data_IF_498578860428
#
_entry.id   IF_498578860428
#
_cell.length_a   1.000
_cell.length_b   1.000
_cell.length_c   1.000
_cell.angle_alpha   90.00
_cell.angle_beta   90.00
_cell.angle_gamma   90.00
#
_symmetry.space_group_name_H-M   'P 1'
#
loop_
_entity.id
_entity.type
_entity.pdbx_description
1 polymer ?
#
# COMPACT_ATOMS: atom_id res chain seq x y z
N UNK A 1 20.23 -11.12 -16.49
CA UNK A 1 19.34 -11.72 -15.43
C UNK A 1 18.99 -13.04 -14.80
N UNK A 2 19.55 -13.90 -13.72
CA UNK A 2 19.07 -15.32 -13.33
C UNK A 2 18.10 -15.22 -12.94
N UNK A 3 16.57 -16.08 -13.70
CA UNK A 3 15.67 -16.30 -13.22
C UNK A 3 15.53 -17.81 -12.36
N UNK A 4 15.10 -17.75 -11.30
CA UNK A 4 15.57 -19.17 -10.72
C UNK A 4 14.12 -19.66 -10.49
N UNK A 5 12.79 -19.35 -11.64
CA UNK A 5 11.52 -20.28 -11.60
C UNK A 5 12.00 -21.49 -12.43
N UNK A 6 11.43 -22.37 -12.19
CA UNK A 6 11.36 -23.94 -12.65
C UNK A 6 10.42 -23.23 -14.29
N UNK A 7 9.50 -22.87 -14.39
CA UNK A 7 8.99 -21.84 -15.87
C UNK A 7 9.68 -21.13 -16.15
N UNK A 8 10.75 -20.99 -17.22
CA UNK A 8 11.37 -19.92 -17.25
C UNK A 8 11.05 -18.67 -18.03
N UNK A 9 9.69 -18.82 -18.13
CA UNK A 9 9.06 -17.88 -19.15
C UNK A 9 7.73 -17.02 -17.93
N UNK A 10 8.25 -17.56 -16.83
CA UNK A 10 7.71 -16.64 -15.68
C UNK A 10 8.44 -16.63 -14.19
N UNK A 11 8.27 -15.29 -13.44
CA UNK A 11 9.09 -14.37 -12.87
C UNK A 11 8.51 -15.31 -11.25
N UNK A 12 10.08 -15.59 -10.78
CA UNK A 12 10.28 -16.35 -9.86
C UNK A 12 9.66 -16.62 -8.44
N UNK A 13 8.76 -15.30 -7.87
CA UNK A 13 8.05 -14.79 -6.48
C UNK A 13 6.91 -15.21 -7.25
N UNK A 14 6.40 -14.33 -8.03
CA UNK A 14 4.88 -13.80 -7.88
C UNK A 14 4.50 -15.54 -9.19
N UNK A 15 5.62 -15.84 -9.78
CA UNK A 15 4.99 -17.09 -10.87
C UNK A 15 3.76 -16.65 -11.95
N UNK A 16 4.49 -15.16 -12.62
CA UNK A 16 3.25 -14.34 -13.31
C UNK A 16 4.06 -14.26 -14.72
N UNK A 17 3.90 -14.25 -16.22
CA UNK A 17 4.79 -14.10 -17.35
C UNK A 17 4.47 -12.72 -17.53
N UNK A 18 4.97 -11.87 -18.51
CA UNK A 18 5.29 -11.12 -19.01
C UNK A 18 3.67 -10.97 -19.94
N UNK A 19 2.99 -9.67 -20.30
CA UNK A 19 1.71 -9.53 -20.77
C UNK A 19 0.80 -9.93 -19.95
N UNK A 20 0.63 -11.02 -18.82
CA UNK A 20 -0.01 -11.84 -17.79
C UNK A 20 -1.24 -10.94 -17.05
N UNK A 21 -0.64 -9.53 -16.96
CA UNK A 21 -0.46 -8.59 -16.05
C UNK A 21 -1.43 -7.10 -16.61
N UNK A 22 -2.01 -6.71 -16.16
CA UNK A 22 -2.54 -5.04 -17.22
C UNK A 22 -1.27 -4.20 -16.51
N UNK A 23 -1.33 -3.10 -17.30
CA UNK A 23 -0.51 -1.61 -16.78
C UNK A 23 -0.59 -1.36 -15.97
N UNK A 24 -2.05 -1.20 -14.82
CA UNK A 24 -2.24 -0.55 -13.72
C UNK A 24 -2.20 -2.03 -12.66
N UNK A 25 -1.63 -1.57 -11.65
CA UNK A 25 -2.09 -3.07 -10.91
C UNK A 25 -2.25 -2.78 -9.27
N UNK A 26 -3.32 -3.43 -8.65
CA UNK A 26 -3.60 -2.75 -7.43
C UNK A 26 -3.12 -3.65 -6.22
N UNK A 27 -2.15 -3.36 -5.40
CA UNK A 27 -1.28 -3.65 -4.47
C UNK A 27 -2.10 -4.33 -3.13
N UNK A 28 -2.79 -4.93 -2.29
CA UNK A 28 -3.41 -5.30 -1.06
C UNK A 28 -2.18 -5.87 -0.62
N UNK A 29 -1.47 -5.68 0.89
CA UNK A 29 -1.07 -6.88 1.46
C UNK A 29 -1.46 -8.32 2.32
N UNK A 30 -2.56 -8.30 1.85
CA UNK A 30 -3.28 -9.52 2.49
C UNK A 30 -3.63 -10.18 1.39
N UNK A 31 -3.28 -11.82 0.80
CA UNK A 31 -3.56 -12.51 -0.35
C UNK A 31 -5.39 -12.51 -0.72
N UNK A 32 -6.00 -12.86 0.60
CA UNK A 32 -7.46 -13.38 0.89
C UNK A 32 -7.79 -11.64 0.09
N UNK A 33 -7.26 -10.56 0.27
CA UNK A 33 -8.31 -9.24 0.06
C UNK A 33 -8.69 -9.39 -1.89
N UNK A 34 -7.35 -10.18 -2.26
CA UNK A 34 -7.45 -10.23 -4.05
C UNK A 34 -8.99 -10.92 -4.44
N UNK A 35 -9.30 -11.62 -3.83
CA UNK A 35 -10.11 -12.59 -4.89
C UNK A 35 -11.36 -11.27 -4.52
N UNK A 36 -11.22 -10.12 -3.14
CA UNK A 36 -12.22 -9.26 -3.39
C UNK A 36 -12.28 -8.28 -3.83
N UNK A 37 -11.12 -8.07 -3.97
CA UNK A 37 -11.04 -6.53 -5.25
C UNK A 37 -11.22 -7.37 -6.70
N UNK A 38 -10.81 -8.43 -7.17
CA UNK A 38 -11.10 -8.82 -8.32
C UNK A 38 -12.79 -8.84 -8.57
N UNK A 39 -13.32 -9.07 -7.65
CA UNK A 39 -15.15 -9.16 -7.99
C UNK A 39 -15.49 -7.34 -8.51
N UNK A 40 -14.49 -6.52 -8.81
CA UNK A 40 -15.02 -5.64 -9.29
C UNK A 40 -14.27 -5.85 -10.72
N UNK A 41 -13.71 -6.67 -10.90
CA UNK A 41 -13.26 -6.40 -12.23
C UNK A 41 -14.05 -7.46 -13.17
N UNK A 42 -14.19 -6.92 -14.42
CA UNK A 42 -15.05 -7.54 -15.63
C UNK A 42 -14.12 -8.81 -16.27
N UNK A 43 -14.76 -10.12 -16.39
CA UNK A 43 -13.90 -11.30 -16.56
C UNK A 43 -12.95 -11.85 -15.29
N UNK A 44 -13.00 -11.63 -13.96
CA UNK A 44 -11.37 -11.82 -13.62
C UNK A 44 -11.04 -13.15 -13.52
N UNK A 45 -9.77 -13.26 -13.71
CA UNK A 45 -8.93 -14.75 -14.05
C UNK A 45 -8.03 -14.88 -13.13
N UNK A 46 -7.85 -15.80 -12.25
CA UNK A 46 -6.60 -15.84 -11.02
C UNK A 46 -5.55 -16.56 -12.29
N UNK A 47 -4.59 -15.77 -12.68
CA UNK A 47 -3.43 -15.95 -13.08
C UNK A 47 -2.32 -16.73 -11.94
N UNK A 48 -1.71 -16.70 -10.79
CA UNK A 48 -1.21 -17.15 -10.20
C UNK A 48 -1.60 -17.11 -8.63
N UNK A 49 -0.90 -18.45 -7.72
CA UNK A 49 -1.42 -18.19 -6.43
C UNK A 49 0.18 -19.36 -5.92
N UNK A 50 1.08 -17.84 -5.57
CA UNK A 50 2.20 -18.51 -4.81
C UNK A 50 2.83 -17.74 -3.29
N UNK A 51 3.35 -18.15 -2.84
CA UNK A 51 3.87 -18.13 -1.12
C UNK A 51 2.29 -16.93 -0.64
N UNK A 52 2.85 -15.32 -0.47
CA UNK A 52 2.03 -13.99 -0.14
C UNK A 52 1.58 -13.72 -1.51
N UNK A 53 1.54 -13.94 -2.73
CA UNK A 53 1.46 -13.31 -3.68
C UNK A 53 -0.11 -14.65 -4.76
N UNK A 54 -0.77 -13.77 -4.89
CA UNK A 54 -2.02 -13.86 -5.38
C UNK A 54 -2.42 -12.92 -6.14
N UNK A 55 -2.30 -13.37 -7.86
CA UNK A 55 -2.12 -12.60 -8.92
C UNK A 55 -3.62 -12.71 -9.54
N UNK A 56 -4.95 -12.03 -9.88
CA UNK A 56 -6.24 -11.71 -10.57
C UNK A 56 -6.10 -10.73 -11.50
N UNK A 57 -6.13 -11.38 -12.78
CA UNK A 57 -6.29 -9.89 -14.07
C UNK A 57 -7.81 -10.08 -14.78
N UNK A 58 -8.20 -9.31 -15.09
CA UNK A 58 -9.85 -8.93 -15.58
C UNK A 58 -9.15 -6.87 -16.52
N UNK A 59 -10.71 -6.91 -16.19
CA UNK A 59 -10.71 -5.32 -16.85
C UNK A 59 -12.15 -4.71 -15.83
N UNK A 60 -11.18 -3.12 -16.04
CA UNK A 60 -11.92 -2.03 -15.06
C UNK A 60 -12.26 -0.58 -16.47
N UNK A 61 -13.11 -0.47 -16.48
CA UNK A 61 -13.59 0.42 -17.54
C UNK A 61 -12.53 0.52 -18.90
N UNK A 62 -12.82 -0.70 -19.00
CA UNK A 62 -12.13 -1.44 -20.58
C UNK A 62 -10.56 -1.20 -20.48
N UNK A 63 -10.05 -1.01 -19.33
CA UNK A 63 -8.58 -1.08 -19.38
C UNK A 63 -8.16 -2.72 -18.30
N UNK A 64 -6.96 -2.98 -19.39
CA UNK A 64 -6.66 -4.74 -18.29
C UNK A 64 -6.27 -3.87 -17.09
N UNK A 65 -6.38 -4.47 -15.66
CA UNK A 65 -5.94 -4.39 -14.81
C UNK A 65 -6.04 -5.25 -13.71
N UNK A 66 -4.66 -5.44 -13.01
CA UNK A 66 -4.62 -6.85 -12.39
C UNK A 66 -4.43 -6.63 -10.79
N UNK A 67 -4.63 -7.32 -9.89
CA UNK A 67 -4.58 -7.13 -8.41
C UNK A 67 -3.60 -8.11 -8.12
N UNK A 68 -2.30 -7.84 -6.99
CA UNK A 68 -1.52 -8.71 -6.79
C UNK A 68 -0.93 -8.61 -4.86
N UNK A 69 -1.48 -9.87 -4.72
CA UNK A 69 -0.89 -9.01 -2.76
C UNK A 69 0.53 -9.38 -2.69
N UNK A 70 0.79 -8.24 -1.57
CA UNK A 70 2.79 -7.72 -1.55
C UNK A 70 2.93 -8.80 -0.34
N UNK A 71 2.17 -9.49 0.76
CA UNK A 71 2.27 -9.94 1.80
C UNK A 71 2.41 -8.34 2.78
N UNK A 72 3.66 -8.76 3.95
CA UNK A 72 3.19 -8.23 4.76
C UNK A 72 5.16 -7.49 4.78
N UNK A 73 5.18 -6.44 4.38
CA UNK A 73 6.32 -5.43 4.77
C UNK A 73 7.17 -4.72 3.66
N UNK A 74 7.88 -4.29 3.93
CA UNK A 74 8.99 -3.92 2.86
C UNK A 74 9.87 -4.71 1.66
N UNK A 75 10.46 -5.77 2.03
CA UNK A 75 10.88 -6.74 1.29
C UNK A 75 9.80 -7.32 0.50
N UNK A 76 8.87 -7.93 0.77
CA UNK A 76 7.93 -8.82 0.08
C UNK A 76 7.34 -7.93 -1.13
N UNK A 77 7.18 -6.49 -0.46
CA UNK A 77 6.53 -5.52 -1.32
C UNK A 77 6.91 -5.06 -3.00
N UNK A 78 8.24 -5.02 -2.29
CA UNK A 78 9.52 -4.27 -3.31
C UNK A 78 9.66 -5.71 -4.43
N UNK A 79 9.46 -7.19 -3.47
CA UNK A 79 9.83 -8.49 -4.45
C UNK A 79 8.80 -8.13 -6.05
N UNK A 80 7.65 -7.45 -5.00
CA UNK A 80 6.05 -7.84 -6.00
C UNK A 80 6.34 -6.89 -7.30
N UNK A 81 6.16 -5.58 -6.81
CA UNK A 81 6.51 -4.73 -7.61
C UNK A 81 7.54 -4.71 -8.47
N UNK A 82 8.85 -5.04 -8.74
CA UNK A 82 10.26 -5.42 -9.23
C UNK A 82 9.86 -6.35 -10.53
N UNK A 83 9.17 -7.31 -10.20
CA UNK A 83 8.21 -8.92 -10.81
C UNK A 83 7.25 -8.45 -11.76
N UNK A 84 6.13 -7.37 -10.90
CA UNK A 84 5.36 -6.73 -11.51
C UNK A 84 5.55 -5.43 -12.83
N UNK A 85 7.00 -4.88 -12.73
CA UNK A 85 7.57 -4.13 -13.69
C UNK A 85 7.65 -4.65 -15.24
N UNK A 86 8.82 -6.02 -14.97
CA UNK A 86 9.16 -6.52 -15.56
C UNK A 86 8.14 -7.73 -16.34
N UNK A 87 6.55 -7.24 -16.23
CA UNK A 87 6.00 -8.20 -16.21
C UNK A 87 4.88 -7.08 -17.24
N UNK A 88 5.63 -6.06 -17.22
CA UNK A 88 4.96 -4.91 -18.01
C UNK A 88 3.80 -3.89 -16.99
N UNK A 89 3.81 -3.87 -16.28
CA UNK A 89 2.95 -3.11 -15.46
C UNK A 89 3.91 -1.61 -14.60
N UNK A 90 3.31 -0.48 -15.03
CA UNK A 90 3.83 0.58 -14.48
C UNK A 90 3.06 1.91 -13.85
N UNK A 91 1.99 1.24 -13.38
CA UNK A 91 0.97 1.97 -12.06
C UNK A 91 0.55 1.23 -11.26
N UNK A 92 0.79 1.81 -9.89
CA UNK A 92 0.47 0.59 -8.89
C UNK A 92 -0.49 1.44 -8.09
N UNK A 93 -1.47 1.16 -7.44
CA UNK A 93 -2.33 1.59 -6.35
C UNK A 93 -2.26 0.52 -5.00
N UNK A 94 -1.46 0.99 -3.96
CA UNK A 94 -1.90 0.22 -2.99
C UNK A 94 -2.94 0.26 -2.43
N UNK A 95 -3.60 -0.63 -1.78
CA UNK A 95 -4.90 -0.55 -1.59
C UNK A 95 -4.83 -1.49 0.49
N UNK A 96 -4.28 -0.47 1.02
CA UNK A 96 -4.17 -0.99 3.02
C UNK A 96 -4.34 -0.42 3.68
N UNK A 97 -4.42 -1.15 5.08
CA UNK A 97 -5.02 -0.69 6.32
C UNK A 97 -3.52 0.07 6.85
N UNK A 98 -3.88 0.79 7.87
CA UNK A 98 -3.18 1.61 8.83
C UNK A 98 -4.07 1.81 10.58
N UNK A 99 -3.17 2.11 11.26
CA UNK A 99 -3.54 2.81 12.35
C UNK A 99 -3.64 4.43 12.25
N UNK A 100 -4.54 5.36 12.60
CA UNK A 100 -4.49 6.08 12.21
C UNK A 100 -3.68 6.86 13.80
N UNK A 101 -3.28 8.08 13.63
CA UNK A 101 -2.14 9.26 14.24
C UNK A 101 -2.83 10.48 14.48
N UNK A 102 -4.04 10.89 14.10
CA UNK A 102 -4.19 12.36 14.64
C UNK A 102 -5.75 12.19 15.17
N UNK A 103 -5.68 13.06 15.74
CA UNK A 103 -7.23 12.72 16.57
C UNK A 103 -9.09 12.91 15.95
N UNK A 104 -8.52 13.59 14.70
CA UNK A 104 -9.20 14.10 13.99
C UNK A 104 -9.46 12.73 12.43
N UNK A 105 -8.47 11.67 12.66
CA UNK A 105 -8.67 10.62 11.65
C UNK A 105 -9.26 9.55 12.54
N UNK A 106 -10.29 9.28 11.82
CA UNK A 106 -11.28 7.94 12.73
C UNK A 106 -11.31 7.04 12.49
N UNK A 107 -11.33 5.92 13.12
CA UNK A 107 -11.60 4.17 12.13
C UNK A 107 -12.70 4.20 11.27
N UNK A 108 -12.13 3.99 10.46
CA UNK A 108 -13.07 3.49 8.78
C UNK A 108 -13.13 4.80 8.14
N UNK A 109 -12.07 5.95 8.15
CA UNK A 109 -12.12 6.87 7.69
C UNK A 109 -10.83 6.17 6.24
N UNK A 110 -10.98 6.86 5.20
CA UNK A 110 -9.79 6.54 4.23
C UNK A 110 -8.47 7.76 4.35
N UNK A 111 -7.27 7.05 4.23
CA UNK A 111 -6.22 8.16 3.99
C UNK A 111 -5.52 7.64 2.70
N UNK A 112 -4.88 8.80 1.86
CA UNK A 112 -4.63 8.97 1.06
C UNK A 112 -3.32 9.42 0.68
N UNK A 113 -2.29 8.32 0.54
CA UNK A 113 -1.11 9.00 1.28
C UNK A 113 -0.15 9.73 0.32
N UNK A 114 0.31 11.34 0.78
CA UNK A 114 0.95 11.61 -0.28
C UNK A 114 2.39 11.51 -0.26
N UNK A 115 2.83 11.09 0.80
CA UNK A 115 4.45 10.81 0.58
C UNK A 115 4.66 9.82 2.30
N UNK A 116 5.56 8.84 2.22
CA UNK A 116 5.77 8.04 3.57
C UNK A 116 7.59 8.59 4.43
N UNK A 117 7.50 8.29 5.86
CA UNK A 117 8.27 8.54 6.58
C UNK A 117 9.25 7.61 6.11
N UNK A 118 10.34 6.88 5.86
CA UNK A 118 11.25 5.84 5.46
C UNK A 118 11.28 5.58 7.37
N UNK A 119 10.88 5.24 7.98
CA UNK A 119 11.42 3.79 9.04
C UNK A 119 11.86 2.77 8.81
N UNK A 120 11.76 2.41 7.05
CA UNK A 120 12.07 0.67 6.52
C UNK A 120 13.53 0.89 6.47
N UNK A 121 13.91 -0.81 6.40
CA UNK A 121 15.31 -0.76 5.92
C UNK A 121 15.31 -0.77 4.50
N UNK A 122 14.30 -1.69 3.61
CA UNK A 122 14.11 -1.55 2.08
C UNK A 122 14.66 -0.54 1.61
N UNK A 123 13.74 0.53 1.80
CA UNK A 123 13.82 1.68 0.83
C UNK A 123 15.31 2.49 0.84
N UNK A 124 15.90 1.94 2.04
CA UNK A 124 17.45 2.24 2.01
C UNK A 124 18.38 1.70 1.19
N UNK A 125 18.14 0.51 1.04
CA UNK A 125 18.87 -0.43 -0.43
C UNK A 125 18.26 0.00 -1.42
N UNK A 126 17.51 0.95 -1.47
CA UNK A 126 17.06 1.23 -3.30
C UNK A 126 17.51 2.46 -3.65
N UNK A 127 17.70 3.17 -2.65
CA UNK A 127 17.79 4.91 -2.57
C UNK A 127 18.28 5.74 -0.95
N UNK A 128 19.47 6.54 -1.02
CA UNK A 128 19.67 7.19 -0.21
C UNK A 128 18.34 7.92 0.56
N UNK A 129 18.59 7.80 2.42
CA UNK A 129 17.76 8.24 2.86
C UNK A 129 17.40 9.62 2.89
N UNK A 130 17.70 10.76 2.34
CA UNK A 130 17.44 12.22 1.93
C UNK A 130 17.05 12.08 0.55
N UNK A 131 16.94 10.93 -0.07
CA UNK A 131 15.50 11.01 -1.22
C UNK A 131 14.05 10.84 -0.61
N UNK A 132 13.29 11.88 -0.74
CA UNK A 132 11.53 11.50 -0.26
C UNK A 132 11.08 10.24 -0.86
N UNK A 133 10.32 9.74 -0.09
CA UNK A 133 9.53 8.76 -0.89
C UNK A 133 7.90 9.13 -0.50
N UNK A 134 8.10 9.87 -1.73
CA UNK A 134 6.85 10.47 -2.08
C UNK A 134 6.16 9.68 -3.04
N UNK A 135 4.60 10.05 -2.93
CA UNK A 135 3.83 9.40 -3.82
C UNK A 135 3.73 9.99 -5.28
N UNK A 136 3.26 9.14 -6.67
CA UNK A 136 3.20 9.74 -7.72
C UNK A 136 1.79 10.54 -7.96
N UNK A 137 2.11 11.73 -8.22
CA UNK A 137 0.97 12.99 -8.15
C UNK A 137 -0.18 12.99 -8.80
N UNK A 138 -0.53 11.97 -10.30
CA UNK A 138 -1.20 11.80 -10.93
C UNK A 138 -1.73 10.68 -10.57
N UNK A 139 -1.35 9.88 -9.44
CA UNK A 139 -1.83 8.42 -8.69
C UNK A 139 -3.00 8.82 -7.60
N UNK A 140 -2.26 10.30 -7.14
CA UNK A 140 -2.90 10.87 -5.42
C UNK A 140 -4.02 11.12 -6.12
N UNK A 141 -3.43 11.95 -7.12
CA UNK A 141 -4.63 12.87 -7.44
C UNK A 141 -6.05 12.42 -7.91
N UNK A 142 -6.10 11.01 -9.04
CA UNK A 142 -7.19 10.36 -9.39
C UNK A 142 -7.64 9.82 -7.55
N UNK A 143 -7.21 9.25 -7.04
CA UNK A 143 -7.43 8.64 -5.56
C UNK A 143 -8.13 9.97 -5.05
N UNK A 144 -7.80 10.89 -4.68
CA UNK A 144 -8.37 12.14 -3.85
C UNK A 144 -9.53 12.73 -4.76
N UNK A 145 -9.99 12.44 -6.28
CA UNK A 145 -10.63 12.66 -6.94
C UNK A 145 -11.73 11.52 -6.93
N UNK A 146 -11.50 10.07 -6.75
CA UNK A 146 -12.63 9.46 -6.58
C UNK A 146 -13.42 9.19 -5.07
N UNK A 147 -12.46 9.37 -4.32
CA UNK A 147 -12.88 9.74 -3.21
C UNK A 147 -14.00 11.23 -2.61
N UNK A 148 -13.58 11.48 -3.33
CA UNK A 148 -14.92 13.12 -3.17
C UNK A 148 -15.66 12.54 -4.29
N UNK A 149 -16.03 11.69 -5.02
CA UNK A 149 -17.02 11.53 -6.28
C UNK A 149 -17.58 10.36 -5.80
N UNK A 150 -16.79 9.40 -4.44
CA UNK A 150 -18.05 8.30 -4.02
C UNK A 150 -18.72 9.07 -2.28
N UNK A 151 -18.03 10.56 -2.54
CA UNK A 151 -18.61 10.82 -0.72
C UNK A 151 -17.64 10.03 0.58
N UNK A 152 -16.97 9.59 0.30
CA UNK A 152 -16.11 8.81 1.21
C UNK A 152 -15.63 10.17 2.44
N UNK A 153 -15.50 9.66 4.09
CA UNK A 153 -14.54 10.34 4.46
C UNK A 153 -13.17 9.98 4.71
N UNK A 154 -12.39 11.06 3.98
CA UNK A 154 -10.69 11.12 3.61
C UNK A 154 -10.43 11.71 4.52
N UNK A 155 -8.77 11.95 4.15
CA UNK A 155 -7.94 12.57 4.41
C UNK A 155 -6.87 12.16 3.77
N UNK A 156 -5.54 13.70 3.34
CA UNK A 156 -4.51 13.20 2.52
C UNK A 156 -3.52 13.92 2.82
N UNK A 157 -2.04 13.22 3.07
CA UNK A 157 -1.15 13.63 3.77
C UNK A 157 0.40 12.71 3.55
N UNK A 158 0.56 12.85 4.65
CA UNK A 158 1.98 12.18 5.15
C UNK A 158 1.75 10.57 5.90
N UNK A 159 2.29 9.29 5.81
CA UNK A 159 2.28 8.25 7.14
C UNK A 159 3.60 8.21 7.22
N UNK A 160 3.38 7.38 8.31
CA UNK A 160 4.56 6.20 8.82
C UNK A 160 4.85 4.99 8.57
N UNK A 161 5.60 4.80 7.94
CA UNK A 161 5.96 3.35 7.41
C UNK A 161 7.35 2.91 8.04
N UNK A 162 6.75 1.57 8.55
CA UNK A 162 7.90 0.92 9.39
C UNK A 162 7.98 -0.47 9.41
N UNK A 163 9.29 -1.44 9.57
CA UNK A 163 9.20 -2.80 9.76
C UNK A 163 9.25 -3.69 11.11
N UNK A 164 8.55 -2.50 11.94
CA UNK A 164 9.05 -3.52 13.21
C UNK A 164 6.99 -3.55 14.12
N UNK A 165 6.29 -3.86 13.67
CA UNK A 165 4.97 -3.59 13.99
C UNK A 165 4.94 -3.44 15.51
N UNK A 166 5.17 -4.85 16.70
CA UNK A 166 5.37 -4.72 17.38
C UNK A 166 6.17 -3.19 18.57
N UNK A 167 6.95 -2.68 17.70
CA UNK A 167 7.75 -1.64 18.00
C UNK A 167 6.98 -0.65 18.09
N UNK A 168 5.81 -0.67 17.68
CA UNK A 168 4.34 0.78 17.10
C UNK A 168 3.85 0.35 18.69
N UNK A 169 3.22 -0.98 18.56
CA UNK A 169 2.21 -1.46 19.75
C UNK A 169 2.82 -1.73 20.79
N UNK A 170 3.72 -1.68 21.59
CA UNK A 170 4.50 -2.08 22.79
C UNK A 170 5.89 -1.97 22.78
N UNK A 171 6.40 -0.59 22.17
CA UNK A 171 7.26 -0.14 22.36
C UNK A 171 8.08 0.03 23.58
N UNK A 172 7.62 0.19 24.61
CA UNK A 172 8.06 0.08 26.27
C UNK A 172 8.80 -1.47 26.60
N UNK A 173 8.43 -2.57 25.84
CA UNK A 173 9.36 -3.42 25.90
C UNK A 173 10.78 -4.31 25.35
N UNK A 174 10.35 -3.00 24.12
CA UNK A 174 11.47 -3.08 22.88
C UNK A 174 12.66 -2.72 23.62
N UNK A 175 14.11 -2.69 23.32
CA UNK A 175 15.60 -2.69 23.84
C UNK A 175 15.54 -1.11 23.36
N UNK A 176 14.96 -0.69 22.40
CA UNK A 176 15.34 0.98 21.72
C UNK A 176 14.05 1.24 22.21
N UNK A 177 12.98 1.42 23.31
CA UNK A 177 12.06 2.05 23.08
C UNK A 177 12.18 3.77 23.57
N UNK A 178 13.15 4.10 23.88
CA UNK A 178 13.16 5.60 23.89
C UNK A 178 13.29 6.52 22.97
N UNK A 179 13.97 5.61 21.92
CA UNK A 179 13.98 5.73 20.56
C UNK A 179 12.29 5.77 19.93
N UNK A 180 12.51 4.69 20.11
CA UNK A 180 10.50 4.43 19.01
C UNK A 180 9.49 5.10 19.76
N UNK A 181 9.36 5.40 21.39
CA UNK A 181 8.30 6.22 21.77
C UNK A 181 9.06 8.27 21.14
N UNK A 182 9.79 8.42 21.43
CA UNK A 182 10.47 9.32 20.86
C UNK A 182 9.93 10.05 19.45
N UNK A 183 10.55 9.15 18.05
CA UNK A 183 9.87 9.03 16.59
C UNK A 183 8.84 9.20 17.45
N UNK A 184 7.61 8.38 17.56
CA UNK A 184 6.65 8.35 17.11
C UNK A 184 5.92 9.71 17.94
N UNK A 185 6.10 10.30 18.68
CA UNK A 185 5.71 11.62 19.24
C UNK A 185 6.32 12.66 18.23
N UNK A 186 7.47 12.60 17.85
CA UNK A 186 7.44 13.64 16.62
C UNK A 186 6.99 13.33 15.54
N UNK A 187 6.48 12.36 14.85
CA UNK A 187 5.56 11.99 13.70
C UNK A 187 3.89 12.29 14.12
N UNK A 188 3.72 12.22 15.08
CA UNK A 188 2.24 12.72 15.84
C UNK A 188 2.15 14.65 15.52
N UNK A 189 3.31 14.94 16.47
CA UNK A 189 3.25 16.31 16.10
C UNK A 189 3.50 16.97 14.42
N UNK A 190 4.43 16.07 13.71
CA UNK A 190 4.76 16.91 12.69
C UNK A 190 3.12 16.38 11.48
N UNK A 191 2.33 15.88 12.19
CA UNK A 191 0.97 15.76 11.19
C UNK A 191 0.85 14.42 10.85
N UNK A 192 1.72 13.34 10.79
CA UNK A 192 1.64 11.96 9.99
C UNK A 192 0.03 11.70 10.23
N UNK A 193 -0.65 11.28 9.57
CA UNK A 193 -2.28 10.62 9.34
C UNK A 193 -2.59 9.52 9.93
N UNK A 194 -1.54 8.40 9.43
CA UNK A 194 -1.31 6.79 10.09
C UNK A 194 0.01 6.41 9.88
N UNK A 195 -0.10 5.02 10.25
CA UNK A 195 0.94 4.37 10.45
C UNK A 195 0.78 2.94 9.76
N UNK A 196 1.15 2.63 9.01
CA UNK A 196 1.76 0.97 7.90
C UNK A 196 2.75 0.66 7.69
N UNK A 197 3.53 -0.29 6.72
CA UNK A 197 4.32 -0.92 6.62
C UNK A 197 4.94 -1.20 5.16
N UNK A 198 4.56 -0.65 4.44
CA UNK A 198 4.59 -0.97 3.01
C UNK A 198 5.20 0.71 2.00
N UNK A 199 4.38 1.78 2.38
CA UNK A 199 3.97 2.48 1.31
C UNK A 199 5.65 3.31 1.18
N UNK A 200 6.57 3.14 1.78
CA UNK A 200 7.61 4.26 1.99
C UNK A 200 9.02 2.78 0.61
N UNK A 201 8.70 1.97 1.10
CA UNK A 201 9.57 0.63 0.06
C UNK A 201 8.33 1.55 -1.53
N UNK A 202 7.32 0.92 -1.58
CA UNK A 202 6.49 0.99 -2.79
C UNK A 202 6.38 2.29 -3.33
N UNK A 203 6.82 4.11 -2.85
CA UNK A 203 6.84 4.84 -3.11
C UNK A 203 8.68 4.82 -3.89
N UNK A 204 9.74 4.67 -3.07
CA UNK A 204 11.11 4.67 -3.75
C UNK A 204 11.43 3.53 -4.23
N UNK A 205 10.74 2.21 -4.55
CA UNK A 205 11.28 0.96 -5.81
C UNK A 205 10.78 1.66 -7.22
N UNK A 206 9.24 2.21 -6.48
CA UNK A 206 8.70 2.73 -7.56
C UNK A 206 9.44 3.84 -8.53
N UNK A 207 10.13 4.77 -7.70
CA UNK A 207 10.84 6.23 -8.23
C UNK A 207 12.17 5.57 -8.99
N UNK A 208 12.81 4.31 -8.34
CA UNK A 208 14.11 3.78 -8.83
C UNK A 208 13.57 2.65 -10.45
N UNK A 209 12.30 2.64 -10.49
CA UNK A 209 11.93 1.78 -11.74
C UNK A 209 11.22 2.62 -12.88
N UNK A 210 10.70 4.37 -12.46
CA UNK A 210 10.30 5.19 -12.99
C UNK A 210 8.97 5.08 -13.76
N UNK A 211 8.52 4.22 -12.25
CA UNK A 211 6.80 3.95 -12.41
C UNK A 211 6.38 4.69 -11.35
N UNK A 212 4.75 4.37 -11.84
CA UNK A 212 3.90 5.72 -10.78
C UNK A 212 3.18 4.55 -9.83
N UNK A 213 3.19 5.38 -8.56
CA UNK A 213 3.13 4.61 -7.25
C UNK A 213 1.74 5.49 -6.63
N UNK A 214 0.82 5.25 -5.67
CA UNK A 214 0.25 5.63 -5.24
C UNK A 214 -0.12 4.67 -3.98
N UNK A 215 -0.94 5.51 -3.04
CA UNK A 215 -1.52 4.58 -2.00
C UNK A 215 -3.08 5.05 -1.27
N UNK A 216 -4.05 3.96 -0.76
CA UNK A 216 -5.47 4.60 -0.19
C UNK A 216 -5.19 3.63 0.55
N UNK A 217 -5.58 3.65 1.91
CA UNK A 217 -5.28 2.91 3.38
C UNK A 217 -6.82 3.24 3.57
N UNK A 218 -7.18 2.47 4.71
CA UNK A 218 -8.56 2.23 5.57
C UNK A 218 -8.21 2.27 6.78
N UNK A 219 -7.83 3.33 7.93
CA UNK A 219 -7.98 3.37 9.02
C UNK A 219 -8.43 2.07 9.73
N UNK A 220 -7.81 1.53 10.29
CA UNK A 220 -8.63 0.55 11.49
C UNK A 220 -9.42 0.75 12.81
N UNK A 221 -8.29 1.33 13.44
CA UNK A 221 -7.92 1.72 14.60
C UNK A 221 -7.22 3.11 14.54
N UNK A 222 -7.31 3.90 16.09
CA UNK A 222 -6.25 5.09 16.26
C UNK A 222 -5.30 4.98 17.66
N UNK A 223 -4.24 5.09 17.61
CA UNK A 223 -3.90 5.06 18.98
C UNK A 223 -4.13 6.20 19.78
N UNK A 224 -3.77 7.29 19.21
CA UNK A 224 -4.16 8.58 20.03
C UNK A 224 -5.52 9.15 20.75
N UNK A 225 -6.43 8.61 19.41
CA UNK A 225 -7.64 8.38 20.52
C UNK A 225 -8.00 7.77 21.36
N UNK A 226 -7.22 6.43 21.20
CA UNK A 226 -7.27 5.33 22.18
C UNK A 226 -7.10 6.13 23.54
N UNK A 227 -5.45 6.60 23.50
CA UNK A 227 -4.59 7.34 24.86
C UNK A 227 -5.94 7.87 25.09
N UNK A 228 -6.50 9.07 24.48
CA UNK A 228 -7.43 10.24 24.91
C UNK A 228 -8.98 9.08 25.68
N UNK A 229 -9.55 8.39 25.51
CA UNK A 229 -10.40 7.35 25.91
C UNK A 229 -11.40 7.67 24.49
N UNK A 230 -11.17 8.45 23.14
CA UNK A 230 -12.03 9.03 22.71
C UNK A 230 -13.06 7.62 21.82
N UNK A 231 -14.27 7.94 21.23
CA UNK A 231 -14.54 6.80 20.24
C UNK A 231 -13.30 5.91 19.10
N UNK A 232 -13.20 4.72 19.33
CA UNK A 232 -11.93 4.04 18.57
C UNK A 232 -12.36 2.54 18.14
N UNK A 233 -13.58 2.40 17.34
CA UNK A 233 -14.45 0.97 17.00
C UNK A 233 -13.16 0.30 16.32
N UNK A 234 -13.20 -0.47 16.01
CA UNK A 234 -11.83 -1.70 15.47
C UNK A 234 -12.60 -1.85 13.72
N UNK A 235 -12.42 -0.93 12.99
CA UNK A 235 -13.16 -1.29 11.19
C UNK A 235 -11.87 -2.12 10.90
N UNK A 236 -12.76 -3.07 10.12
CA UNK A 236 -11.86 -4.28 9.45
C UNK A 236 -12.08 -3.82 7.70
N UNK A 237 -13.66 -3.92 7.56
CA UNK A 237 -13.95 -3.61 6.44
C UNK A 237 -13.07 -2.72 5.25
N UNK A 238 -12.39 -3.09 4.46
CA UNK A 238 -12.02 -2.82 4.02
C UNK A 238 -12.46 -1.95 2.31
N UNK A 239 -13.43 -2.24 1.77
CA UNK A 239 -14.25 -2.33 0.79
C UNK A 239 -14.34 -0.56 0.32
N UNK A 240 -14.47 0.82 1.14
CA UNK A 240 -14.14 1.83 1.08
C UNK A 240 -12.72 2.13 -0.27
N UNK A 241 -11.97 1.48 0.49
CA UNK A 241 -10.42 1.82 0.00
C UNK A 241 -10.87 1.48 -1.60
N UNK A 242 -11.26 0.18 -1.58
CA UNK A 242 -11.44 -1.10 -2.55
C UNK A 242 -11.73 -0.12 -3.55
N UNK A 243 -12.97 0.67 -3.61
CA UNK A 243 -14.04 1.28 -4.07
C UNK A 243 -13.23 2.63 -4.78
N UNK A 244 -12.75 3.16 -3.84
CA UNK A 244 -11.51 4.41 -4.28
C UNK A 244 -10.80 3.96 -4.88
N UNK A 245 -10.16 2.93 -5.13
CA UNK A 245 -9.24 2.37 -5.99
C UNK A 245 -9.64 1.98 -7.09
N UNK A 246 -10.97 1.42 -7.54
CA UNK A 246 -11.38 1.14 -8.66
C UNK A 246 -11.66 2.41 -9.38
N UNK A 247 -12.11 3.29 -8.88
CA UNK A 247 -13.05 4.55 -9.36
C UNK A 247 -11.95 5.21 -9.77
N UNK A 248 -10.36 5.59 -9.39
CA UNK A 248 -9.74 6.64 -9.36
C UNK A 248 -8.52 5.81 -10.79
N UNK A 249 -8.96 4.45 -10.94
CA UNK A 249 -8.41 3.32 -12.36
C UNK A 249 -8.98 4.50 -13.42
N UNK A 250 -10.23 4.57 -13.23
CA UNK A 250 -11.22 5.15 -14.41
C UNK A 250 -10.13 6.47 -15.16
N UNK A 251 -8.94 7.43 -14.41
CA UNK A 251 -8.95 8.54 -15.01
C UNK A 251 -7.41 8.56 -15.17
N UNK A 252 -6.64 6.90 -14.69
CA UNK A 252 -5.48 6.71 -15.18
C UNK A 252 -5.21 6.27 -16.68
#
# INVERSE_FOLDING_TARGET
MINYSADKEKLYHIQVAPGEVGEIVILPGDPKRCAKIAKYFEDPVLIADNREYITYTGTVAGKKVSVTSTGIGGPSAAIALEELVRCGAHTFIRVGTCGGMQTNVKSGDVIVATAAVRMDGTSREYAPIEYPAAADFEVTTALVRAAKTLDVPYHVGVVQCKDAFYGQHEPEKMPVSYELMNKWDAWVRMGCLGSEMESSTLFIAGAARHVRVGAVMLVMANQERAKLGLENPVVRDTDLCIRVAIEAIKDL
#
